data_IF_800034499398
#
_entry.id   IF_800034499398
#
_cell.length_a   1.000
_cell.length_b   1.000
_cell.length_c   1.000
_cell.angle_alpha   90.00
_cell.angle_beta   90.00
_cell.angle_gamma   90.00
#
_symmetry.space_group_name_H-M   'P 1'
#
loop_
_entity.id
_entity.type
_entity.pdbx_description
1 polymer ?
#
# COMPACT_ATOMS: atom_id res chain seq x y z
N UNK A 1 -24.08 21.87 -0.59
CA UNK A 1 -22.64 20.63 -0.75
C UNK A 1 -22.24 21.51 -1.61
N UNK A 2 -20.47 22.06 -1.38
CA UNK A 2 -19.84 22.67 -2.40
C UNK A 2 -18.98 21.52 -2.53
N UNK A 3 -18.60 21.11 -3.88
CA UNK A 3 -17.85 20.50 -4.31
C UNK A 3 -16.33 20.78 -3.92
N UNK A 4 -14.94 20.54 -3.54
CA UNK A 4 -13.88 20.81 -3.13
C UNK A 4 -13.51 20.38 -4.68
N UNK A 5 -13.77 22.11 -5.17
CA UNK A 5 -12.89 22.34 -6.74
C UNK A 5 -11.40 22.09 -6.83
N UNK A 6 -10.87 21.35 -8.03
CA UNK A 6 -9.70 22.08 -8.83
C UNK A 6 -8.59 21.69 -8.29
N UNK A 7 -8.22 20.26 -8.10
CA UNK A 7 -6.79 19.68 -8.22
C UNK A 7 -6.31 20.50 -9.24
N UNK A 8 -4.74 20.94 -9.09
CA UNK A 8 -4.13 21.54 -10.22
C UNK A 8 -3.42 20.19 -10.94
N UNK A 9 -3.03 20.42 -12.03
CA UNK A 9 -2.69 19.35 -12.71
C UNK A 9 -1.11 19.14 -12.26
N UNK A 10 -0.98 17.86 -11.28
CA UNK A 10 -0.01 17.21 -11.06
C UNK A 10 0.34 16.63 -12.44
N UNK A 11 1.87 17.13 -12.62
CA UNK A 11 2.69 16.19 -13.78
C UNK A 11 2.64 14.97 -13.49
N UNK A 12 2.29 13.71 -14.83
CA UNK A 12 2.12 12.45 -14.25
C UNK A 12 3.66 12.14 -13.40
N UNK A 13 4.44 11.55 -12.48
CA UNK A 13 5.59 10.92 -12.10
C UNK A 13 6.13 9.96 -13.15
N UNK A 14 7.27 9.91 -13.54
CA UNK A 14 8.17 9.40 -14.29
C UNK A 14 8.04 8.25 -13.63
N UNK A 15 7.99 6.66 -14.58
CA UNK A 15 8.28 5.83 -14.18
C UNK A 15 9.71 5.32 -12.98
N UNK A 16 10.37 5.90 -12.91
CA UNK A 16 11.70 6.19 -12.65
C UNK A 16 11.60 6.38 -10.97
N UNK A 17 10.57 7.63 -11.16
CA UNK A 17 10.26 8.17 -10.03
C UNK A 17 9.33 7.43 -8.65
N UNK A 18 8.55 6.61 -10.21
CA UNK A 18 7.52 5.80 -8.58
C UNK A 18 8.43 4.91 -8.18
N UNK A 19 9.25 4.40 -9.51
CA UNK A 19 10.12 2.74 -9.09
C UNK A 19 10.45 2.79 -7.46
N UNK A 20 11.08 4.30 -6.95
CA UNK A 20 12.12 4.92 -6.40
C UNK A 20 11.38 5.14 -5.36
N UNK A 21 9.98 5.55 -4.92
CA UNK A 21 8.94 5.76 -3.85
C UNK A 21 8.48 4.38 -3.44
N UNK A 22 8.14 3.62 -4.39
CA UNK A 22 7.36 2.52 -4.08
C UNK A 22 8.72 1.24 -3.20
N UNK A 23 10.20 1.65 -3.64
CA UNK A 23 11.42 1.08 -3.46
C UNK A 23 11.56 1.44 -1.94
N UNK A 24 11.15 2.68 -1.71
CA UNK A 24 11.24 3.42 -0.36
C UNK A 24 10.60 2.57 0.66
N UNK A 25 8.96 2.91 0.16
CA UNK A 25 8.06 2.26 1.11
C UNK A 25 7.73 0.80 1.17
N UNK A 26 8.36 0.49 0.45
CA UNK A 26 8.45 -1.04 0.27
C UNK A 26 9.50 -1.41 2.01
N UNK A 27 10.39 -0.77 1.23
CA UNK A 27 11.48 -0.71 2.76
C UNK A 27 11.11 -0.73 4.01
N UNK A 28 10.29 0.46 3.95
CA UNK A 28 9.49 0.69 5.37
C UNK A 28 8.49 -0.48 6.00
N UNK A 29 7.97 -1.27 4.67
CA UNK A 29 7.20 -2.24 5.32
C UNK A 29 7.32 -3.44 4.89
N UNK A 30 8.89 -3.62 4.90
CA UNK A 30 9.48 -4.96 4.84
C UNK A 30 8.79 -5.71 3.53
N UNK A 31 8.36 -5.29 2.52
CA UNK A 31 7.93 -5.40 1.52
C UNK A 31 9.01 -5.40 0.15
N UNK A 32 9.75 -6.52 -0.40
CA UNK A 32 10.49 -6.60 -1.78
C UNK A 32 9.47 -5.87 -2.91
N UNK A 33 10.21 -4.56 -3.63
CA UNK A 33 9.51 -3.90 -4.75
C UNK A 33 10.29 -3.95 -5.87
N UNK A 34 9.53 -4.66 -6.97
CA UNK A 34 10.66 -5.32 -8.51
C UNK A 34 10.29 -4.23 -9.06
N UNK A 35 11.27 -4.11 -9.73
CA UNK A 35 11.17 -2.83 -10.82
C UNK A 35 9.90 -3.81 -11.75
N UNK A 36 9.87 -4.80 -12.20
CA UNK A 36 8.69 -5.28 -13.43
C UNK A 36 7.32 -5.06 -12.91
N UNK A 37 7.34 -4.89 -11.33
CA UNK A 37 5.82 -4.19 -11.19
C UNK A 37 5.01 -2.65 -11.55
N UNK A 38 6.19 -2.41 -11.85
CA UNK A 38 5.87 -0.85 -12.21
C UNK A 38 5.28 -0.74 -13.62
N UNK A 39 4.12 0.00 -13.83
CA UNK A 39 3.14 -0.08 -15.47
C UNK A 39 3.81 1.11 -15.70
N UNK A 40 4.54 0.59 -17.25
CA UNK A 40 4.84 1.51 -17.95
C UNK A 40 3.36 2.66 -18.48
N UNK A 41 3.67 3.52 -18.86
CA UNK A 41 2.67 4.55 -19.26
C UNK A 41 2.14 4.09 -20.41
N UNK A 42 2.17 3.63 -21.33
CA UNK A 42 2.04 2.80 -22.64
C UNK A 42 1.04 1.92 -22.01
N UNK A 43 1.38 1.20 -21.00
CA UNK A 43 -0.26 -0.12 -20.82
C UNK A 43 -0.96 0.42 -20.11
N UNK A 44 -1.31 1.72 -19.86
CA UNK A 44 -2.78 2.13 -19.24
C UNK A 44 -3.58 3.30 -19.83
N UNK A 45 -2.99 3.03 -21.56
CA UNK A 45 -3.79 3.90 -22.42
C UNK A 45 -5.24 3.41 -22.40
N UNK A 46 -5.42 2.91 -21.86
CA UNK A 46 -7.14 2.29 -22.44
C UNK A 46 -7.81 2.96 -21.48
N UNK A 47 -7.40 3.72 -19.92
CA UNK A 47 -7.94 4.33 -19.07
C UNK A 47 -8.22 5.56 -19.39
N UNK A 48 -9.52 6.28 -19.44
CA UNK A 48 -9.09 7.77 -19.62
C UNK A 48 -8.84 8.78 -18.80
N UNK A 49 -8.07 9.29 -18.99
CA UNK A 49 -7.49 10.80 -18.43
C UNK A 49 -7.95 10.48 -17.19
N UNK A 50 -7.94 10.04 -16.09
CA UNK A 50 -8.95 10.15 -14.97
C UNK A 50 -7.98 10.19 -13.30
N UNK A 51 -7.04 10.43 -13.51
CA UNK A 51 -5.78 10.71 -12.59
C UNK A 51 -4.15 10.80 -12.65
N UNK A 52 -3.30 11.45 -12.78
CA UNK A 52 -1.78 11.44 -13.31
C UNK A 52 -1.21 10.78 -12.35
N UNK A 53 -2.02 10.42 -10.76
CA UNK A 53 -1.41 9.48 -10.04
C UNK A 53 -1.69 8.12 -9.73
N UNK A 54 -2.61 7.88 -11.16
CA UNK A 54 -3.59 6.32 -10.81
C UNK A 54 -2.28 5.42 -11.28
N UNK A 55 -1.09 5.98 -11.74
CA UNK A 55 0.03 4.90 -11.90
C UNK A 55 0.46 4.62 -11.27
N UNK A 56 1.05 5.37 -10.44
CA UNK A 56 0.98 4.96 -9.13
C UNK A 56 0.43 4.31 -8.14
N UNK A 57 -0.97 4.50 -8.36
CA UNK A 57 -2.01 3.75 -7.15
C UNK A 57 -1.83 2.08 -7.40
N UNK A 58 -1.67 1.84 -9.21
CA UNK A 58 -1.71 0.58 -9.74
C UNK A 58 -0.34 -0.07 -9.21
N UNK A 59 0.36 0.63 -9.65
CA UNK A 59 1.88 -0.25 -9.31
C UNK A 59 2.13 -0.69 -7.96
N UNK A 60 1.89 0.38 -6.79
CA UNK A 60 1.41 0.61 -5.50
C UNK A 60 0.69 -1.14 -5.52
N UNK A 61 -0.18 -0.92 -5.51
CA UNK A 61 -0.77 -2.39 -5.75
C UNK A 61 -0.06 -3.72 -5.83
N UNK A 62 0.12 -3.66 -7.15
CA UNK A 62 0.93 -4.59 -8.21
C UNK A 62 2.17 -5.02 -7.11
N UNK A 63 2.63 -4.27 -6.56
CA UNK A 63 4.04 -4.21 -5.91
C UNK A 63 3.51 -5.09 -3.99
N UNK A 64 2.47 -5.17 -3.81
CA UNK A 64 1.77 -5.30 -2.48
C UNK A 64 1.62 -4.87 -1.45
N UNK A 65 1.94 -3.25 -2.26
CA UNK A 65 1.64 -1.65 -0.87
C UNK A 65 0.02 -1.15 -1.32
N UNK A 66 -0.16 -1.23 -0.39
CA UNK A 66 -1.82 -1.03 -0.53
C UNK A 66 -1.79 0.54 -0.01
N UNK A 67 -2.40 1.59 -0.98
CA UNK A 67 -2.38 3.15 -0.89
C UNK A 67 -3.69 3.43 -0.72
N UNK A 68 -3.92 4.45 0.12
CA UNK A 68 -5.23 5.49 0.09
C UNK A 68 -5.04 6.53 0.47
N UNK A 69 -5.62 7.54 -0.22
CA UNK A 69 -5.91 8.53 -0.18
C UNK A 69 -6.27 9.20 1.06
N UNK A 70 -5.74 10.12 1.74
CA UNK A 70 -6.47 10.39 3.24
C UNK A 70 -6.17 12.02 3.61
N UNK A 71 -6.81 12.15 4.43
CA UNK A 71 -6.59 13.86 4.27
C UNK A 71 -6.50 13.69 6.15
N UNK A 72 -5.33 14.36 6.50
CA UNK A 72 -5.09 14.68 7.97
C UNK A 72 -5.55 15.72 8.21
N UNK A 73 -5.96 15.94 9.21
CA UNK A 73 -6.65 16.98 10.08
C UNK A 73 -5.83 17.89 10.76
N UNK A 74 -4.42 17.35 11.53
CA UNK A 74 -3.31 17.93 11.92
C UNK A 74 -2.12 16.83 11.38
N UNK A 75 -0.71 17.66 12.06
CA UNK A 75 0.57 16.84 11.85
C UNK A 75 0.43 16.05 13.06
N UNK A 76 0.01 15.50 13.83
CA UNK A 76 -0.04 14.50 14.86
C UNK A 76 -0.55 13.47 14.19
N UNK A 77 -1.89 13.54 13.93
CA UNK A 77 -2.22 12.46 13.57
C UNK A 77 -1.21 11.67 12.42
N UNK A 78 -1.00 12.28 11.47
CA UNK A 78 0.37 12.07 10.47
C UNK A 78 1.14 11.10 11.00
N UNK A 79 1.56 12.10 12.15
CA UNK A 79 2.88 11.30 12.86
C UNK A 79 2.41 10.15 13.80
N UNK A 80 1.42 9.96 14.35
CA UNK A 80 0.70 9.03 14.99
C UNK A 80 0.74 7.53 13.82
N UNK A 81 0.47 8.07 12.31
CA UNK A 81 0.43 6.70 11.95
C UNK A 81 1.82 6.20 11.43
N UNK A 82 2.43 7.00 11.54
CA UNK A 82 4.46 6.84 10.87
C UNK A 82 4.76 6.12 12.48
N UNK A 83 4.72 6.44 13.13
CA UNK A 83 4.74 5.94 14.76
C UNK A 83 4.33 4.30 14.85
N UNK A 84 2.88 3.93 14.00
CA UNK A 84 2.44 2.72 13.64
C UNK A 84 3.15 2.16 13.17
N UNK A 85 3.83 2.66 12.03
CA UNK A 85 4.73 1.85 11.03
C UNK A 85 4.12 2.11 9.90
N UNK A 86 3.14 2.93 9.08
CA UNK A 86 2.41 3.54 8.64
C UNK A 86 3.12 4.53 7.49
N UNK A 87 3.67 4.31 6.80
CA UNK A 87 4.81 5.71 6.03
C UNK A 87 3.81 6.36 5.22
N UNK A 88 3.89 7.60 5.58
CA UNK A 88 2.48 8.93 4.08
C UNK A 88 3.68 9.18 3.53
N UNK A 89 2.86 9.60 2.41
CA UNK A 89 3.01 9.75 1.28
C UNK A 89 2.50 11.14 0.39
N UNK A 90 3.23 12.29 0.77
CA UNK A 90 2.48 13.32 0.01
C UNK A 90 3.10 13.53 -1.32
N UNK A 91 2.28 14.05 -2.41
CA UNK A 91 2.73 13.85 -3.77
C UNK A 91 2.53 15.83 -3.76
N UNK A 92 3.54 16.12 -4.56
CA UNK A 92 3.62 17.27 -4.73
C UNK A 92 3.33 17.97 -6.33
N UNK A 93 2.58 19.17 -7.06
CA UNK A 93 2.71 19.41 -7.86
C UNK A 93 3.47 19.25 -9.41
N UNK A 94 4.66 19.33 -9.09
CA UNK A 94 6.21 18.82 -9.74
C UNK A 94 6.24 17.07 -10.11
N UNK A 95 4.73 16.57 -9.44
CA UNK A 95 5.23 14.97 -9.86
C UNK A 95 6.61 14.33 -8.54
N UNK A 96 6.89 15.20 -8.25
CA UNK A 96 7.93 14.88 -6.58
C UNK A 96 7.10 14.30 -5.65
N UNK A 97 7.72 13.40 -4.85
CA UNK A 97 6.85 12.73 -3.84
C UNK A 97 7.72 13.15 -2.46
N UNK A 98 6.88 13.48 -1.36
CA UNK A 98 7.73 13.28 0.07
C UNK A 98 7.64 11.97 0.60
N UNK A 99 8.29 10.94 1.50
CA UNK A 99 7.84 9.94 1.98
C UNK A 99 7.64 10.35 3.61
N UNK A 100 7.02 10.17 4.47
CA UNK A 100 7.82 10.10 6.09
C UNK A 100 7.36 8.68 6.70
N UNK A 101 8.72 8.40 6.72
CA UNK A 101 9.02 6.64 7.14
C UNK A 101 9.11 6.56 8.39
N UNK A 102 9.80 7.15 9.31
CA UNK A 102 10.32 6.84 10.41
C UNK A 102 10.44 8.41 11.24
N UNK A 103 10.56 8.01 12.76
CA UNK A 103 10.95 9.31 13.25
C UNK A 103 11.78 9.09 14.57
N UNK A 104 12.81 9.89 14.55
CA UNK A 104 14.21 9.58 15.25
C UNK A 104 14.31 10.51 16.46
N UNK A 105 13.63 10.04 17.86
CA UNK A 105 13.86 10.94 18.86
C UNK A 105 12.64 11.92 18.75
N UNK A 106 13.10 13.65 18.40
CA UNK A 106 12.61 14.63 18.26
C UNK A 106 12.22 15.01 16.60
N UNK A 107 13.12 14.29 15.75
CA UNK A 107 12.93 14.43 14.67
C UNK A 107 11.90 13.23 13.51
N UNK A 108 11.90 14.03 12.65
CA UNK A 108 11.03 13.51 11.72
C UNK A 108 11.80 12.82 10.46
N UNK A 109 11.75 11.65 9.75
CA UNK A 109 12.72 11.56 8.51
C UNK A 109 12.05 11.72 7.71
N UNK A 110 12.22 12.75 6.44
CA UNK A 110 11.61 12.70 5.45
C UNK A 110 12.49 12.56 4.25
N UNK A 111 11.83 11.81 3.18
CA UNK A 111 12.56 11.63 1.79
C UNK A 111 11.71 12.18 1.02
N UNK A 112 12.71 13.37 0.32
CA UNK A 112 11.92 13.73 -1.27
C UNK A 112 12.66 13.03 -1.97
N UNK A 113 11.57 12.33 -3.01
CA UNK A 113 11.76 11.67 -4.42
C UNK A 113 11.33 12.54 -5.56
N UNK A 114 12.58 12.70 -6.50
CA UNK A 114 11.93 13.35 -8.08
C UNK A 114 13.31 12.92 -8.42
N UNK A 115 13.88 14.20 -9.66
CA UNK A 115 14.99 13.92 -10.24
C UNK A 115 16.22 12.94 -9.54
N UNK A 116 15.99 13.95 -8.26
CA UNK A 116 17.03 12.98 -7.17
C UNK A 116 16.32 12.95 -5.67
N UNK A 117 17.04 12.04 -5.06
CA UNK A 117 16.52 11.46 -3.87
C UNK A 117 17.31 12.30 -2.73
N UNK A 118 16.42 12.98 -2.10
CA UNK A 118 17.05 14.24 -0.59
C UNK A 118 16.35 13.38 0.60
N UNK A 119 17.47 13.27 1.55
CA UNK A 119 17.08 13.10 2.59
C UNK A 119 16.94 13.85 3.66
N UNK A 120 16.24 14.20 4.65
CA UNK A 120 16.04 15.80 5.61
C UNK A 120 15.53 15.00 6.75
N UNK A 121 15.88 15.38 8.34
CA UNK A 121 15.42 15.05 9.11
C UNK A 121 14.94 16.31 9.45
N UNK A 122 13.49 16.94 9.77
CA UNK A 122 12.75 17.57 10.49
C UNK A 122 11.99 17.71 11.43
N UNK A 123 11.93 19.22 12.06
CA UNK A 123 10.73 19.24 13.28
C UNK A 123 9.74 19.31 12.85
N UNK A 124 8.78 18.79 14.14
CA UNK A 124 7.12 18.77 13.56
C UNK A 124 7.20 20.15 13.48
N UNK A 125 7.40 21.13 13.64
CA UNK A 125 7.05 22.53 13.33
C UNK A 125 7.57 22.91 11.27
N UNK A 126 8.64 21.93 10.95
CA UNK A 126 8.73 22.50 9.90
C UNK A 126 7.61 21.79 9.09
N UNK A 127 7.92 19.93 9.34
CA UNK A 127 6.73 19.40 9.03
C UNK A 127 5.48 20.07 8.61
N UNK A 128 4.89 20.20 9.27
CA UNK A 128 3.73 21.41 9.33
C UNK A 128 3.63 22.49 8.06
N UNK A 129 4.56 23.35 7.86
CA UNK A 129 5.05 24.02 7.46
C UNK A 129 5.32 23.73 5.58
N UNK A 130 5.88 22.62 5.88
CA UNK A 130 5.90 21.96 4.53
C UNK A 130 5.01 21.05 4.14
N UNK A 131 4.19 20.41 4.45
CA UNK A 131 3.04 19.19 3.96
C UNK A 131 1.72 20.15 4.27
N UNK A 132 1.28 20.73 5.39
CA UNK A 132 0.01 21.19 6.01
C UNK A 132 -0.39 22.30 5.83
N UNK A 133 0.82 23.17 5.44
CA UNK A 133 0.17 25.08 5.33
C UNK A 133 -0.47 25.21 3.93
N UNK A 134 -0.53 24.42 2.94
CA UNK A 134 -1.47 24.05 1.10
C UNK A 134 -2.20 23.58 1.47
N UNK A 135 -3.22 22.96 1.30
CA UNK A 135 -4.62 22.70 0.77
C UNK A 135 -4.77 22.07 -0.40
N UNK A 136 -3.46 21.90 -1.05
CA UNK A 136 -3.26 21.83 -2.60
C UNK A 136 -2.72 20.20 -2.58
N UNK A 137 -2.07 19.83 -1.73
CA UNK A 137 -1.25 18.40 -1.68
C UNK A 137 -2.16 17.02 -1.24
N UNK A 138 -1.86 16.05 -2.39
CA UNK A 138 -2.48 14.88 -2.74
C UNK A 138 -1.70 14.19 -1.20
N UNK A 139 -2.51 13.28 -0.08
CA UNK A 139 -1.56 12.40 0.85
C UNK A 139 -2.41 11.53 0.88
N UNK A 140 -1.40 9.93 0.88
CA UNK A 140 -1.35 9.33 0.71
C UNK A 140 -1.16 8.38 2.17
N UNK A 141 -1.93 7.23 2.65
CA UNK A 141 -1.12 6.20 3.55
C UNK A 141 -1.07 5.20 2.99
N UNK A 142 0.14 4.39 3.01
CA UNK A 142 0.34 3.58 2.45
C UNK A 142 0.73 2.15 3.72
N UNK A 143 0.35 0.98 3.28
CA UNK A 143 -0.29 0.05 4.41
C UNK A 143 0.57 -1.50 3.50
N UNK A 144 0.98 -2.25 4.04
CA UNK A 144 1.06 -3.41 3.56
C UNK A 144 -0.28 -4.21 3.24
N UNK A 145 -0.45 -4.81 2.30
CA UNK A 145 -1.51 -5.64 1.94
C UNK A 145 -1.54 -6.65 2.93
N UNK A 146 -2.47 -7.02 3.60
CA UNK A 146 -2.62 -8.19 4.37
C UNK A 146 -3.28 -9.20 3.30
N UNK A 147 -2.06 -10.12 2.87
CA UNK A 147 -2.16 -11.24 2.47
C UNK A 147 -3.70 -11.79 3.35
N UNK A 148 -4.90 -11.88 2.69
CA UNK A 148 -5.58 -12.62 3.07
C UNK A 148 -5.50 -13.69 1.87
N UNK A 149 -4.87 -14.14 2.74
CA UNK A 149 -4.68 -16.24 2.24
C UNK A 149 -5.61 -16.04 2.04
N UNK A 150 -6.04 -16.58 0.69
CA UNK A 150 -7.33 -17.45 0.31
C UNK A 150 -7.41 -19.01 0.83
N UNK A 151 -7.41 -19.31 1.50
CA UNK A 151 -7.78 -20.71 2.45
C UNK A 151 -9.06 -21.37 1.12
N UNK A 152 -8.82 -21.27 0.13
CA UNK A 152 -10.52 -21.41 -0.77
C UNK A 152 -9.71 -21.49 -2.01
N UNK A 153 -8.63 -22.43 -2.40
CA UNK A 153 -8.51 -22.74 -3.89
C UNK A 153 -8.17 -24.47 -3.51
N UNK A 154 -9.14 -25.22 -3.22
CA UNK A 154 -9.15 -26.60 -3.86
C UNK A 154 -8.26 -26.59 -5.53
N UNK A 155 -7.22 -27.57 -5.53
CA UNK A 155 -7.12 -27.65 -6.50
C UNK A 155 -7.74 -28.70 -7.30
N UNK A 156 -8.56 -28.12 -8.67
CA UNK A 156 -9.28 -28.76 -9.80
C UNK A 156 -8.20 -29.20 -10.30
N UNK A 157 -7.48 -30.65 -9.77
CA UNK A 157 -6.84 -31.52 -10.62
C UNK A 157 -7.81 -32.01 -11.84
N UNK A 158 -7.97 -31.65 -13.16
CA UNK A 158 -8.33 -32.51 -14.08
C UNK A 158 -7.79 -33.99 -13.82
N UNK A 159 -7.92 -35.01 -13.59
CA UNK A 159 -8.00 -36.25 -14.28
C UNK A 159 -8.88 -36.91 -14.49
N UNK A 160 -8.91 -37.49 -15.68
CA UNK A 160 -9.89 -39.29 -15.48
C UNK A 160 -9.94 -40.22 -14.47
N UNK A 161 -11.12 -41.15 -14.50
CA UNK A 161 -11.55 -42.29 -13.64
C UNK A 161 -11.60 -42.54 -12.32
N UNK A 162 -12.68 -42.90 -11.86
CA UNK A 162 -12.72 -43.96 -11.03
C UNK A 162 -12.83 -43.69 -9.62
N UNK A 163 -13.43 -42.70 -8.50
CA UNK A 163 -13.85 -43.61 -7.61
C UNK A 163 -14.56 -42.17 -7.03
N UNK A 164 -15.26 -42.48 -5.74
CA UNK A 164 -16.65 -41.29 -5.56
C UNK A 164 -15.71 -41.07 -4.25
N UNK A 165 -15.26 -40.01 -4.26
CA UNK A 165 -14.56 -39.49 -2.70
C UNK A 165 -15.79 -39.06 -2.25
N UNK A 166 -16.19 -39.20 -1.03
CA UNK A 166 -17.06 -38.69 -0.01
C UNK A 166 -16.44 -37.32 0.67
N UNK A 167 -16.24 -36.64 -0.02
CA UNK A 167 -16.24 -35.89 0.98
C UNK A 167 -16.94 -35.54 2.01
N UNK A 168 -15.97 -36.21 3.38
CA UNK A 168 -16.73 -35.72 4.63
C UNK A 168 -16.79 -34.36 5.36
N UNK A 169 -18.70 -34.34 5.43
CA UNK A 169 -18.98 -32.86 5.52
C UNK A 169 -18.19 -32.41 6.82
N UNK A 170 -18.16 -31.01 6.98
CA UNK A 170 -17.20 -30.62 8.71
C UNK A 170 -18.39 -30.89 9.19
N UNK A 171 -19.41 -31.32 9.56
CA UNK A 171 -20.11 -31.84 10.86
C UNK A 171 -19.79 -33.60 11.09
N UNK A 172 -19.48 -34.10 10.15
CA UNK A 172 -18.59 -35.95 10.22
C UNK A 172 -17.44 -35.75 10.89
N UNK A 173 -16.71 -34.79 9.80
CA UNK A 173 -15.58 -34.11 10.77
C UNK A 173 -15.00 -34.35 11.94
N UNK A 174 -16.01 -33.07 12.43
CA UNK A 174 -15.99 -33.04 13.86
C UNK A 174 -16.90 -34.26 14.72
N UNK A 175 -17.48 -34.88 14.09
CA UNK A 175 -17.64 -36.20 15.09
C UNK A 175 -16.57 -37.25 14.87
N UNK A 176 -16.30 -37.14 14.17
CA UNK A 176 -15.24 -38.47 13.74
C UNK A 176 -14.13 -37.63 14.83
N UNK A 177 -13.29 -36.43 15.02
CA UNK A 177 -12.51 -36.57 15.95
C UNK A 177 -12.76 -36.38 17.36
N UNK A 178 -14.09 -36.37 17.80
CA UNK A 178 -14.57 -36.81 18.95
C UNK A 178 -14.45 -38.07 19.02
N UNK A 179 -14.91 -39.19 18.19
CA UNK A 179 -14.63 -40.58 18.51
C UNK A 179 -12.91 -40.59 18.57
N UNK A 180 -11.98 -40.21 18.02
CA UNK A 180 -10.86 -40.26 18.02
C UNK A 180 -10.43 -40.20 19.42
N UNK A 181 -10.89 -38.81 20.09
CA UNK A 181 -10.41 -38.54 21.60
C UNK A 181 -10.90 -39.66 22.52
N UNK A 182 -12.09 -40.45 21.85
CA UNK A 182 -13.19 -41.22 22.57
C UNK A 182 -11.59 -42.72 23.44
N UNK A 183 -11.13 -43.48 22.04
CA UNK A 183 -9.77 -44.25 21.83
C UNK A 183 -8.85 -43.89 22.56
N UNK A 184 -8.12 -42.44 22.66
CA UNK A 184 -7.45 -42.43 24.04
C UNK A 184 -7.30 -42.40 25.31
N UNK A 185 -8.51 -43.01 26.01
CA UNK A 185 -9.19 -43.25 27.32
C UNK A 185 -9.24 -44.50 28.05
N UNK A 186 -8.45 -45.85 27.16
CA UNK A 186 -8.58 -47.25 27.64
C UNK A 186 -7.04 -47.28 27.44
#
# INVERSE_FOLDING_TARGET
MTEPANTLPVEPPSEETIFKLLARVGLSLGIPVERATILSRADSADAVPSDPLSGFVVSAEQSGVFVKEACFDDVDEAIGFVQEGYPIIVANPDGSFIVIDSIAGRQIETMTIGEHVTQQALSKRKLQELVFDHGTKRMFLAKKELECDSLSVTPHYSDDDVHPQKTISPEQRFLALLDLERRDIW
#
